data_IF_640076053942
#
_entry.id   IF_640076053942
#
_cell.length_a   1.000
_cell.length_b   1.000
_cell.length_c   1.000
_cell.angle_alpha   90.00
_cell.angle_beta   90.00
_cell.angle_gamma   90.00
#
_symmetry.space_group_name_H-M   'P 1'
#
loop_
_entity.id
_entity.type
_entity.pdbx_description
1 polymer ?
#
# COMPACT_ATOMS: atom_id res chain seq x y z
N UNK A 1 38.34 34.27 -30.39
CA UNK A 1 37.10 32.80 -31.04
C UNK A 1 37.23 31.22 -30.16
N UNK A 2 37.97 31.36 -28.96
CA UNK A 2 38.62 30.38 -29.32
C UNK A 2 38.42 28.86 -27.99
N UNK A 3 38.08 29.79 -26.53
CA UNK A 3 38.22 29.06 -25.65
C UNK A 3 36.67 28.68 -24.93
N UNK A 4 35.90 29.98 -25.11
CA UNK A 4 34.80 29.94 -24.87
C UNK A 4 33.68 28.81 -25.53
N UNK A 5 33.57 29.18 -27.14
CA UNK A 5 33.19 28.05 -27.48
C UNK A 5 33.38 26.63 -27.69
N UNK A 6 34.49 26.60 -27.24
CA UNK A 6 35.32 24.82 -27.36
C UNK A 6 34.78 24.43 -26.21
N UNK A 7 34.29 25.18 -25.04
CA UNK A 7 33.87 24.87 -23.56
C UNK A 7 32.53 24.77 -23.66
N UNK A 8 31.62 25.53 -24.49
CA UNK A 8 30.27 24.99 -24.28
C UNK A 8 29.97 24.19 -25.42
N UNK A 9 30.44 23.91 -26.17
CA UNK A 9 30.04 22.99 -27.16
C UNK A 9 30.28 21.48 -26.50
N UNK A 10 31.48 21.45 -26.12
CA UNK A 10 31.91 19.98 -25.05
C UNK A 10 30.56 20.10 -23.72
N UNK A 11 30.35 20.95 -23.07
CA UNK A 11 29.40 21.00 -21.78
C UNK A 11 27.76 20.61 -22.62
N UNK A 12 27.80 21.15 -24.04
CA UNK A 12 26.86 20.97 -24.83
C UNK A 12 26.03 19.51 -25.30
N UNK A 13 27.63 19.09 -25.57
CA UNK A 13 27.86 17.64 -25.94
C UNK A 13 27.64 16.46 -24.77
N UNK A 14 28.54 17.05 -24.00
CA UNK A 14 28.33 15.64 -22.80
C UNK A 14 26.71 15.86 -22.25
N UNK A 15 25.82 17.01 -22.16
CA UNK A 15 24.74 17.11 -21.90
C UNK A 15 23.92 15.86 -23.15
N UNK A 16 23.78 15.98 -24.23
CA UNK A 16 23.15 15.70 -25.02
C UNK A 16 23.37 14.08 -24.88
N UNK A 17 24.98 13.67 -24.57
CA UNK A 17 25.24 12.27 -24.61
C UNK A 17 24.48 11.89 -23.00
N UNK A 18 24.54 12.06 -21.97
CA UNK A 18 23.38 12.41 -20.92
C UNK A 18 22.38 11.96 -21.00
N UNK A 19 21.55 13.00 -21.92
CA UNK A 19 20.04 12.77 -22.01
C UNK A 19 19.94 11.35 -23.20
N UNK A 20 20.77 11.37 -24.22
CA UNK A 20 20.18 10.26 -25.36
C UNK A 20 20.83 8.32 -23.68
N UNK A 21 21.60 8.59 -22.92
CA UNK A 21 21.58 7.67 -22.30
C UNK A 21 20.75 7.52 -21.07
N UNK A 22 20.03 8.78 -20.64
CA UNK A 22 19.16 8.13 -19.88
C UNK A 22 17.67 7.99 -20.46
N UNK A 23 17.58 8.42 -21.57
CA UNK A 23 16.43 7.76 -22.01
C UNK A 23 16.64 6.38 -23.61
N UNK A 24 17.86 6.10 -22.64
CA UNK A 24 18.23 5.02 -23.96
C UNK A 24 17.40 3.22 -23.37
N UNK A 25 17.14 3.08 -24.27
CA UNK A 25 16.11 1.52 -24.41
C UNK A 25 17.43 0.47 -24.76
N UNK A 26 18.55 0.50 -24.76
CA UNK A 26 19.70 0.01 -24.89
C UNK A 26 20.24 -0.67 -23.49
N UNK A 27 20.00 0.07 -22.30
CA UNK A 27 20.69 -0.19 -21.50
C UNK A 27 19.81 -1.24 -20.59
N UNK A 28 21.14 -1.93 -19.81
CA UNK A 28 20.10 -3.25 -19.32
C UNK A 28 19.01 -2.96 -18.71
N UNK A 29 18.88 -2.01 -17.61
CA UNK A 29 17.80 -1.61 -17.28
C UNK A 29 17.47 0.23 -17.50
N UNK A 30 16.57 0.30 -17.73
CA UNK A 30 16.03 1.66 -18.33
C UNK A 30 16.08 2.45 -17.15
N UNK A 31 16.91 4.00 -17.53
CA UNK A 31 16.67 4.98 -16.57
C UNK A 31 15.52 5.55 -16.39
N UNK A 32 15.54 6.27 -17.36
CA UNK A 32 14.41 7.25 -17.80
C UNK A 32 14.29 8.61 -16.84
N UNK A 33 13.80 9.71 -16.96
CA UNK A 33 13.69 10.95 -16.40
C UNK A 33 13.36 10.57 -15.23
N UNK A 34 11.96 10.25 -14.60
CA UNK A 34 11.44 9.54 -13.66
C UNK A 34 12.79 8.81 -12.82
N UNK A 35 13.67 7.79 -13.56
CA UNK A 35 14.21 6.96 -13.29
C UNK A 35 15.89 7.57 -12.25
N UNK A 36 15.98 9.17 -12.79
CA UNK A 36 16.89 10.12 -12.48
C UNK A 36 16.29 10.52 -10.94
N UNK A 37 14.84 10.87 -10.45
CA UNK A 37 14.73 10.95 -9.31
C UNK A 37 14.39 9.62 -8.56
N UNK A 38 14.02 8.45 -9.07
CA UNK A 38 13.63 7.17 -8.54
C UNK A 38 14.56 6.53 -7.61
N UNK A 39 15.89 6.60 -8.57
CA UNK A 39 16.99 5.74 -8.47
C UNK A 39 17.48 6.60 -6.88
N UNK A 40 18.24 7.53 -6.59
CA UNK A 40 18.84 7.97 -5.45
C UNK A 40 17.43 7.77 -4.38
N UNK A 41 15.92 8.33 -4.62
CA UNK A 41 15.19 8.10 -3.29
C UNK A 41 15.22 7.19 -3.07
N UNK A 42 14.55 5.58 -4.02
CA UNK A 42 15.13 4.21 -3.17
C UNK A 42 16.04 4.01 -2.81
N UNK A 43 17.36 4.44 -3.14
CA UNK A 43 18.35 3.86 -2.72
C UNK A 43 18.35 4.85 -1.20
N UNK A 44 18.41 5.83 -1.07
CA UNK A 44 18.10 6.74 0.34
C UNK A 44 17.37 5.76 0.96
N UNK A 45 16.10 5.54 1.02
CA UNK A 45 15.01 5.29 1.53
C UNK A 45 15.44 3.61 2.00
N UNK A 46 16.01 2.30 1.35
CA UNK A 46 16.66 1.10 1.38
C UNK A 46 17.78 1.36 2.53
N UNK A 47 18.77 2.04 1.91
CA UNK A 47 19.99 2.55 2.78
C UNK A 47 19.42 2.90 4.59
N UNK A 48 18.53 3.99 4.28
CA UNK A 48 17.93 4.24 5.91
C UNK A 48 17.36 3.15 6.46
N UNK A 49 16.57 2.15 5.93
CA UNK A 49 16.05 1.48 6.25
C UNK A 49 16.43 0.44 6.54
N UNK A 50 17.64 -0.19 6.45
CA UNK A 50 18.65 -1.76 6.23
C UNK A 50 19.32 -1.21 7.67
N UNK A 51 20.03 0.52 7.69
CA UNK A 51 20.86 0.67 8.80
C UNK A 51 19.72 0.91 10.12
N UNK A 52 18.98 1.62 9.88
CA UNK A 52 17.84 1.50 11.15
C UNK A 52 17.02 0.42 11.55
N UNK A 53 16.42 -0.30 10.93
CA UNK A 53 16.43 -1.88 11.51
C UNK A 53 17.68 -2.66 12.04
N UNK A 54 18.77 -2.73 11.51
CA UNK A 54 19.61 -3.06 12.09
C UNK A 54 19.88 -2.80 14.05
N UNK A 55 20.34 -1.16 13.54
CA UNK A 55 21.02 -0.40 14.92
C UNK A 55 20.62 0.73 15.06
N UNK A 56 19.17 1.34 14.73
CA UNK A 56 18.51 2.27 15.48
C UNK A 56 18.43 2.18 16.94
N UNK A 57 18.89 2.91 17.67
CA UNK A 57 18.63 3.41 18.92
C UNK A 57 17.05 2.74 19.51
N UNK A 58 16.74 3.00 20.67
CA UNK A 58 15.01 3.02 21.18
C UNK A 58 14.37 4.64 20.57
N UNK A 59 13.25 4.61 20.26
CA UNK A 59 12.50 5.94 19.48
C UNK A 59 11.37 5.93 20.41
N UNK A 60 11.36 7.01 21.11
CA UNK A 60 10.38 7.51 21.60
C UNK A 60 8.51 8.02 20.88
N UNK A 61 8.08 7.09 20.37
CA UNK A 61 6.89 6.82 19.70
C UNK A 61 6.00 7.84 19.72
N UNK A 62 5.90 7.41 21.44
CA UNK A 62 4.46 7.73 22.15
C UNK A 62 4.58 9.69 22.57
N UNK A 63 5.80 10.08 22.31
CA UNK A 63 6.35 11.52 23.22
C UNK A 63 6.00 11.39 24.90
N UNK A 64 5.85 10.42 25.31
CA UNK A 64 6.19 10.07 26.96
C UNK A 64 6.69 10.03 27.48
N UNK A 65 8.26 9.72 26.91
CA UNK A 65 9.80 9.47 27.11
C UNK A 65 9.61 8.17 27.45
N UNK A 66 9.09 6.97 27.07
CA UNK A 66 9.19 5.94 27.13
C UNK A 66 9.74 5.13 25.45
N UNK A 67 10.91 5.26 25.10
CA UNK A 67 11.27 5.03 24.32
C UNK A 67 10.97 2.64 23.66
N UNK A 68 10.54 2.93 22.74
CA UNK A 68 10.78 1.34 22.27
C UNK A 68 12.09 1.11 21.43
N UNK A 69 12.21 0.10 21.73
CA UNK A 69 13.38 -0.58 20.85
C UNK A 69 12.58 -1.44 19.67
N UNK A 70 13.06 -1.22 18.40
CA UNK A 70 12.65 -1.50 17.28
C UNK A 70 13.96 -2.44 16.62
N UNK A 71 14.92 -1.76 16.64
CA UNK A 71 16.37 -2.67 16.07
C UNK A 71 17.06 -3.64 16.45
N UNK A 72 17.56 -4.94 15.35
CA UNK A 72 17.91 -5.84 15.87
C UNK A 72 18.93 -5.68 16.76
N UNK A 73 19.90 -4.85 17.11
CA UNK A 73 20.93 -4.73 17.83
C UNK A 73 20.41 -4.71 19.30
N UNK A 74 19.10 -4.17 19.88
CA UNK A 74 18.49 -3.69 20.82
C UNK A 74 17.47 -5.28 21.32
N UNK A 75 17.69 -6.00 20.97
CA UNK A 75 17.08 -7.47 21.59
C UNK A 75 15.87 -7.87 20.41
N UNK A 76 15.49 -7.13 19.16
CA UNK A 76 14.33 -7.99 18.23
C UNK A 76 14.82 -8.93 17.50
N UNK A 77 14.00 -9.75 16.74
CA UNK A 77 14.18 -10.41 15.41
C UNK A 77 13.61 -9.98 14.45
N UNK A 78 13.72 -10.65 13.28
CA UNK A 78 13.00 -10.24 11.92
C UNK A 78 11.59 -9.65 12.26
N UNK A 79 10.84 -10.52 13.07
CA UNK A 79 9.44 -10.57 12.89
C UNK A 79 8.70 -9.39 14.05
N UNK A 80 9.73 -9.29 15.20
CA UNK A 80 9.58 -7.72 15.85
C UNK A 80 10.09 -6.80 15.71
N UNK A 81 11.09 -7.04 14.49
CA UNK A 81 11.94 -5.67 14.45
C UNK A 81 11.02 -4.58 13.77
N UNK A 82 11.20 -3.26 13.74
CA UNK A 82 10.61 -2.47 12.81
C UNK A 82 12.20 -1.41 12.89
N UNK A 83 11.33 0.22 11.85
CA UNK A 83 11.38 1.00 12.25
C UNK A 83 10.57 1.87 12.76
N UNK A 84 10.69 2.32 14.03
CA UNK A 84 10.03 2.74 14.58
C UNK A 84 9.02 4.54 13.80
N UNK A 85 7.73 3.86 14.33
CA UNK A 85 7.54 5.77 13.64
C UNK A 85 7.81 6.94 14.66
N UNK A 86 8.16 8.17 13.81
CA UNK A 86 8.56 9.55 14.56
C UNK A 86 7.01 9.43 15.69
N UNK A 87 8.13 10.30 17.05
CA UNK A 87 7.35 10.87 17.86
C UNK A 87 6.16 11.35 17.63
N UNK A 88 5.06 11.52 18.74
CA UNK A 88 4.75 12.18 18.52
C UNK A 88 4.66 13.56 19.26
N UNK A 89 5.88 13.76 19.68
CA UNK A 89 5.70 14.78 19.88
C UNK A 89 6.57 15.94 18.96
N UNK A 90 6.76 15.25 17.67
CA UNK A 90 7.37 16.00 16.59
C UNK A 90 6.09 15.98 15.12
N UNK A 91 4.52 15.35 16.06
CA UNK A 91 3.90 15.48 15.36
C UNK A 91 3.33 15.51 13.55
N UNK A 92 3.07 16.21 12.76
CA UNK A 92 3.50 16.33 11.43
C UNK A 92 4.54 17.21 10.83
N UNK A 93 4.71 17.67 11.86
CA UNK A 93 6.49 18.88 11.50
C UNK A 93 7.50 17.66 10.75
N UNK A 94 8.11 18.19 9.45
CA UNK A 94 9.02 18.17 8.86
C UNK A 94 10.28 18.15 9.80
N UNK A 95 10.81 17.29 9.81
CA UNK A 95 12.06 16.50 11.09
C UNK A 95 13.03 16.03 10.00
N UNK A 96 13.93 16.60 8.99
CA UNK A 96 15.15 15.66 8.04
C UNK A 96 16.42 16.24 9.70
N UNK A 97 17.58 15.48 9.62
CA UNK A 97 18.62 15.40 10.06
C UNK A 97 19.15 17.02 10.90
N UNK A 98 18.84 17.97 9.91
CA UNK A 98 19.48 19.50 10.08
C UNK A 98 18.33 20.14 10.92
N UNK A 99 17.27 19.86 11.23
CA UNK A 99 16.25 20.57 12.01
C UNK A 99 16.48 20.09 13.58
N UNK A 100 17.37 18.58 13.75
CA UNK A 100 17.53 18.28 14.78
C UNK A 100 18.38 19.06 15.53
N UNK A 101 19.04 19.10 16.77
CA UNK A 101 20.14 20.03 17.60
C UNK A 101 21.27 18.14 17.15
N UNK A 102 20.80 17.73 17.72
CA UNK A 102 22.31 16.16 17.19
C UNK A 102 21.33 15.42 16.46
N UNK A 103 22.70 14.31 16.08
CA UNK A 103 21.92 12.95 14.98
C UNK A 103 21.11 11.77 16.50
N UNK A 104 22.24 12.23 17.27
CA UNK A 104 20.93 11.60 18.75
C UNK A 104 19.54 11.71 19.11
N UNK A 105 19.65 13.33 19.24
CA UNK A 105 18.37 13.68 19.54
C UNK A 105 17.15 13.49 18.05
N UNK A 106 18.02 13.04 16.68
CA UNK A 106 17.02 12.76 15.38
C UNK A 106 16.71 11.28 15.74
N UNK A 107 17.39 10.38 15.85
CA UNK A 107 17.57 9.16 16.30
C UNK A 107 16.27 8.86 17.21
N UNK A 108 16.07 9.63 18.33
CA UNK A 108 15.41 9.15 19.87
C UNK A 108 14.08 9.52 19.15
N UNK A 109 13.83 10.45 18.54
CA UNK A 109 12.77 11.35 17.97
C UNK A 109 12.26 10.67 16.67
N UNK A 110 12.46 9.60 16.49
CA UNK A 110 12.29 8.43 15.12
C UNK A 110 12.30 9.63 13.42
N UNK A 111 13.29 10.14 13.94
CA UNK A 111 13.76 10.84 12.51
C UNK A 111 13.55 9.71 11.50
N UNK A 112 14.65 8.66 10.93
CA UNK A 112 14.68 7.71 10.51
C UNK A 112 13.39 7.33 9.97
N UNK A 113 12.65 7.15 10.43
CA UNK A 113 11.14 6.46 9.75
C UNK A 113 10.17 7.86 8.89
N UNK A 114 10.42 8.83 8.94
CA UNK A 114 10.05 9.85 8.02
C UNK A 114 11.03 9.91 6.56
N UNK A 115 12.56 9.57 7.08
CA UNK A 115 13.66 9.77 6.00
C UNK A 115 12.98 8.52 4.72
N UNK A 116 12.79 7.10 5.48
CA UNK A 116 12.39 6.38 4.86
C UNK A 116 11.14 6.15 3.75
N UNK A 117 9.87 6.79 4.87
CA UNK A 117 9.01 6.73 4.26
C UNK A 117 8.42 7.78 3.23
N UNK A 118 9.25 8.89 3.49
CA UNK A 118 9.21 10.07 2.26
C UNK A 118 9.89 9.79 1.11
N UNK A 119 10.95 9.52 1.41
CA UNK A 119 12.07 9.05 -0.09
C UNK A 119 11.19 7.60 -0.60
N UNK A 120 10.38 6.84 -0.27
CA UNK A 120 9.97 5.69 -0.19
C UNK A 120 8.78 5.59 -1.02
N UNK A 121 7.87 7.16 -1.21
CA UNK A 121 6.80 7.31 -1.35
C UNK A 121 7.07 8.32 -2.61
N UNK A 122 8.15 9.11 -2.92
CA UNK A 122 8.41 9.94 -3.92
C UNK A 122 8.78 8.62 -4.60
N UNK A 123 9.90 7.81 -4.41
CA UNK A 123 10.85 6.84 -5.74
C UNK A 123 9.46 6.06 -6.05
N UNK A 124 8.48 5.44 -5.52
CA UNK A 124 7.38 4.31 -6.03
C UNK A 124 6.90 5.34 -6.79
N UNK A 125 6.49 6.95 -6.69
CA UNK A 125 5.87 7.54 -7.47
C UNK A 125 6.18 8.05 -9.01
N UNK A 126 7.92 7.90 -8.74
CA UNK A 126 8.63 8.12 -9.66
C UNK A 126 8.77 6.63 -10.38
N UNK A 127 9.01 6.03 -9.63
CA UNK A 127 8.83 4.39 -10.29
C UNK A 127 7.09 4.40 -11.56
N UNK A 128 6.01 4.52 -10.83
CA UNK A 128 4.83 4.77 -11.58
C UNK A 128 5.04 5.65 -12.77
N UNK A 129 5.86 6.52 -12.55
CA UNK A 129 5.91 7.79 -13.70
C UNK A 129 6.99 7.09 -14.56
N UNK A 130 8.01 6.35 -14.22
CA UNK A 130 9.20 5.55 -15.04
C UNK A 130 7.97 4.16 -15.99
N UNK A 131 7.00 3.19 -15.41
CA UNK A 131 6.65 2.72 -15.83
C UNK A 131 6.14 3.15 -17.81
N UNK A 132 5.43 4.49 -17.18
CA UNK A 132 4.77 5.36 -18.60
C UNK A 132 5.79 5.57 -19.59
N UNK A 133 7.16 6.27 -18.67
CA UNK A 133 7.70 6.35 -19.50
C UNK A 133 8.06 5.86 -20.89
N UNK A 134 8.96 4.53 -19.96
CA UNK A 134 9.33 3.61 -21.13
C UNK A 134 8.07 2.39 -21.72
N UNK A 135 7.09 2.87 -21.71
CA UNK A 135 6.02 2.70 -22.38
C UNK A 135 5.50 3.15 -23.62
N UNK A 136 5.86 4.08 -23.05
CA UNK A 136 6.18 5.82 -24.38
C UNK A 136 7.43 5.93 -25.16
N UNK A 137 8.91 4.41 -24.79
CA UNK A 137 9.77 4.74 -25.85
C UNK A 137 9.65 3.31 -26.89
N UNK A 138 9.12 2.41 -26.10
CA UNK A 138 8.73 1.23 -26.19
C UNK A 138 7.50 1.05 -27.79
N UNK A 139 6.75 2.02 -27.47
CA UNK A 139 5.49 2.02 -28.69
C UNK A 139 4.31 1.35 -27.74
N UNK A 140 4.47 1.19 -26.40
CA UNK A 140 2.95 0.96 -26.11
C UNK A 140 2.07 1.50 -25.24
N UNK A 141 1.41 0.52 -25.38
CA UNK A 141 -0.22 1.15 -24.54
C UNK A 141 0.29 1.37 -23.26
N UNK A 142 -0.61 2.55 -22.65
CA UNK A 142 0.41 3.52 -21.43
C UNK A 142 -0.22 2.80 -20.25
N UNK A 143 -0.68 2.02 -19.73
CA UNK A 143 -1.65 2.03 -18.97
C UNK A 143 -1.26 1.09 -17.85
N UNK A 144 -0.06 0.20 -18.02
CA UNK A 144 0.67 -0.48 -16.48
C UNK A 144 0.75 0.40 -15.39
N UNK A 145 1.05 1.78 -15.49
CA UNK A 145 1.43 2.54 -14.45
C UNK A 145 0.14 2.81 -13.55
N UNK A 146 -1.22 3.00 -14.34
CA UNK A 146 -2.23 2.76 -13.87
C UNK A 146 -2.95 1.51 -13.01
N UNK A 147 -2.15 0.42 -13.48
CA UNK A 147 -2.71 -0.43 -12.94
C UNK A 147 -1.69 -0.47 -11.14
N UNK A 148 -0.59 -0.07 -11.24
CA UNK A 148 0.28 0.21 -10.31
C UNK A 148 -0.20 1.60 -9.40
N UNK A 149 -0.68 2.29 -9.74
CA UNK A 149 -1.26 3.26 -8.85
C UNK A 149 -2.00 2.47 -8.05
N UNK A 150 -2.83 1.52 -7.84
CA UNK A 150 -3.47 1.11 -6.32
C UNK A 150 -2.87 0.76 -5.35
N UNK A 151 -1.52 -0.07 -5.44
CA UNK A 151 -0.59 -0.09 -4.29
C UNK A 151 0.11 1.17 -3.91
N UNK A 152 0.30 2.02 -4.76
CA UNK A 152 1.15 3.21 -4.46
C UNK A 152 -0.04 4.17 -3.78
N UNK A 153 -1.40 4.05 -4.04
CA UNK A 153 -2.59 4.69 -3.36
C UNK A 153 -2.57 4.12 -1.75
N UNK A 154 -2.55 3.22 -1.92
CA UNK A 154 -2.47 2.14 -0.18
C UNK A 154 -0.69 2.45 0.61
N UNK A 155 -0.34 2.85 -0.07
CA UNK A 155 1.16 3.24 0.72
C UNK A 155 0.68 4.56 1.34
N UNK A 156 0.68 5.58 0.08
CA UNK A 156 0.09 6.92 0.55
C UNK A 156 -0.71 6.74 1.90
N UNK A 157 -1.73 5.99 1.76
CA UNK A 157 -2.66 5.93 3.11
C UNK A 157 -2.49 5.45 3.94
N UNK A 158 -1.04 4.53 4.24
CA UNK A 158 -0.72 4.70 5.60
C UNK A 158 0.20 5.22 6.03
N UNK A 159 1.16 5.69 5.22
CA UNK A 159 2.29 6.35 5.67
C UNK A 159 2.36 7.63 5.96
N UNK A 160 1.19 8.48 4.99
CA UNK A 160 1.41 10.15 4.73
C UNK A 160 -0.13 10.13 5.19
N UNK A 161 -1.42 10.46 4.69
CA UNK A 161 -2.54 10.18 4.76
C UNK A 161 -3.27 10.41 6.59
N UNK A 162 -3.05 8.57 6.51
CA UNK A 162 -3.46 8.41 8.05
C UNK A 162 -2.60 9.52 9.14
N UNK A 163 -1.22 9.42 9.05
CA UNK A 163 -0.96 10.36 10.00
C UNK A 163 -1.40 11.79 9.98
N UNK A 164 -1.75 11.76 8.77
CA UNK A 164 -2.31 13.48 8.55
C UNK A 164 -3.59 13.73 8.98
N UNK A 165 -4.09 13.09 8.51
CA UNK A 165 -5.76 13.04 9.41
C UNK A 165 -5.84 12.37 10.86
N UNK A 166 -5.02 11.94 11.73
CA UNK A 166 -5.00 12.20 12.83
C UNK A 166 -4.01 12.52 13.55
N UNK A 167 -3.20 13.65 12.74
CA UNK A 167 -2.11 14.55 13.43
C UNK A 167 -0.78 14.26 13.58
N UNK A 168 -0.16 12.96 13.39
CA UNK A 168 0.89 12.74 13.77
C UNK A 168 1.76 11.75 13.01
N UNK A 169 2.88 11.65 12.71
CA UNK A 169 3.48 10.47 12.02
C UNK A 169 3.11 9.54 13.07
N UNK A 170 3.28 9.72 14.31
CA UNK A 170 3.62 8.17 15.68
C UNK A 170 2.25 7.42 14.97
N UNK A 171 1.31 7.79 14.35
CA UNK A 171 -0.03 6.97 14.01
C UNK A 171 0.80 6.49 12.76
N UNK A 172 1.48 6.41 11.74
CA UNK A 172 1.88 5.63 10.81
C UNK A 172 2.02 4.41 10.93
N UNK A 173 1.65 3.91 9.95
CA UNK A 173 2.37 2.28 9.77
C UNK A 173 3.44 2.03 10.31
N UNK A 174 3.85 1.01 10.87
CA UNK A 174 5.41 0.79 11.44
C UNK A 174 5.91 -0.11 10.03
N UNK A 175 7.30 0.54 10.14
CA UNK A 175 8.30 -0.48 8.85
C UNK A 175 8.60 -1.40 9.42
N UNK A 176 8.02 -2.67 10.12
CA UNK A 176 8.21 -4.16 10.44
C UNK A 176 7.03 -5.12 10.88
N UNK A 177 7.21 -6.20 10.40
CA UNK A 177 6.37 -7.51 10.47
C UNK A 177 5.35 -7.32 12.02
N UNK A 178 5.30 -6.87 13.30
CA UNK A 178 5.14 -7.28 13.83
C UNK A 178 4.00 -5.92 14.68
N UNK A 179 5.16 -4.42 14.11
CA UNK A 179 4.47 -3.36 13.66
C UNK A 179 3.35 -2.79 13.37
N UNK A 180 3.41 -3.66 11.81
CA UNK A 180 2.06 -3.81 11.01
C UNK A 180 0.97 -4.43 11.38
N UNK A 181 1.53 -5.46 12.19
CA UNK A 181 -0.14 -6.30 12.65
C UNK A 181 -0.93 -5.30 13.88
N UNK A 182 -0.14 -4.61 15.05
CA UNK A 182 -0.25 -3.70 15.97
C UNK A 182 -1.04 -2.44 15.46
N UNK A 183 -0.04 -2.07 14.35
CA UNK A 183 -1.44 -0.94 13.25
C UNK A 183 -2.77 -1.46 12.75
N UNK A 184 -2.86 -2.74 12.48
CA UNK A 184 -3.91 -3.40 12.15
C UNK A 184 -5.22 -3.52 13.25
N UNK A 185 -5.04 -3.88 14.27
CA UNK A 185 -5.55 -3.85 15.52
C UNK A 185 -5.99 -2.72 15.69
N UNK A 186 -5.00 -1.79 16.31
CA UNK A 186 -5.61 -0.29 16.52
C UNK A 186 -6.27 -0.03 15.75
N UNK A 187 -6.14 0.06 14.57
CA UNK A 187 -6.77 0.52 13.51
C UNK A 187 -8.30 0.37 13.60
N UNK A 188 -8.53 -1.37 13.64
CA UNK A 188 -10.04 -1.46 13.69
C UNK A 188 -10.64 -0.88 15.30
N UNK A 189 -9.75 -1.32 16.17
CA UNK A 189 -10.25 -0.80 17.20
C UNK A 189 -10.96 0.50 17.46
N UNK A 190 -10.07 1.72 16.98
CA UNK A 190 -10.35 3.18 16.44
C UNK A 190 -11.37 3.31 15.33
N UNK A 191 -11.60 2.27 14.19
CA UNK A 191 -11.76 3.03 12.99
C UNK A 191 -12.84 1.88 12.78
N UNK A 192 -13.38 0.26 13.55
CA UNK A 192 -14.11 -0.20 12.48
C UNK A 192 -14.05 -0.38 10.57
N UNK A 193 -12.51 -0.51 10.94
CA UNK A 193 -12.66 -0.98 9.30
C UNK A 193 -13.28 -2.39 8.90
N UNK A 194 -13.31 -3.52 9.45
CA UNK A 194 -14.18 -4.34 9.05
C UNK A 194 -15.56 -3.82 8.61
N UNK A 195 -16.18 -3.16 9.06
CA UNK A 195 -17.63 -2.45 9.08
C UNK A 195 -17.58 -1.70 7.79
N UNK A 196 -16.33 -0.97 7.37
CA UNK A 196 -16.47 -0.40 6.83
C UNK A 196 -16.35 -0.78 5.05
N UNK A 197 -17.44 -0.34 4.11
CA UNK A 197 -17.68 -1.04 2.71
C UNK A 197 -17.02 -1.14 1.83
N UNK A 198 -15.85 0.25 1.86
CA UNK A 198 -14.56 -0.05 1.16
C UNK A 198 -13.38 -0.73 1.57
N UNK A 199 -13.30 -1.50 2.65
CA UNK A 199 -12.46 -2.43 3.27
C UNK A 199 -13.00 -3.95 2.43
N UNK A 200 -14.28 -4.13 2.69
CA UNK A 200 -15.45 -5.17 2.14
C UNK A 200 -15.01 -5.38 0.84
N UNK A 201 -14.97 -3.95 -0.11
CA UNK A 201 -14.08 -4.09 -1.67
C UNK A 201 -13.09 -4.41 -1.60
N UNK A 202 -12.13 -3.84 -0.87
CA UNK A 202 -10.69 -4.29 -0.58
C UNK A 202 -10.86 -5.84 -0.64
N UNK A 203 -11.15 -6.27 0.26
CA UNK A 203 -11.31 -7.82 0.35
C UNK A 203 -11.62 -8.84 -0.76
N UNK A 204 -13.11 -8.20 -1.29
CA UNK A 204 -13.71 -8.45 -2.09
C UNK A 204 -12.67 -8.64 -3.44
N UNK A 205 -11.98 -7.60 -3.73
CA UNK A 205 -10.69 -7.30 -4.65
C UNK A 205 -9.76 -8.27 -5.01
N UNK A 206 -9.49 -8.62 -3.85
CA UNK A 206 -8.16 -9.58 -3.23
C UNK A 206 -8.35 -10.87 -3.17
N UNK A 207 -9.43 -11.48 -2.95
CA UNK A 207 -9.91 -12.80 -3.54
C UNK A 207 -10.43 -12.79 -4.34
N UNK A 208 -11.62 -12.08 -4.95
CA UNK A 208 -12.05 -12.12 -6.10
C UNK A 208 -11.10 -12.46 -7.22
N UNK A 209 -10.11 -11.02 -7.63
CA UNK A 209 -9.28 -10.92 -8.23
C UNK A 209 -8.04 -12.07 -8.41
N UNK A 210 -7.88 -13.05 -7.34
CA UNK A 210 -7.25 -14.11 -7.21
C UNK A 210 -8.02 -15.24 -7.91
N UNK A 211 -9.27 -15.49 -7.43
CA UNK A 211 -10.33 -16.27 -7.84
C UNK A 211 -10.32 -16.63 -9.04
N UNK A 212 -10.58 -15.22 -10.21
CA UNK A 212 -10.39 -14.52 -11.51
C UNK A 212 -9.72 -15.52 -12.14
N UNK A 213 -8.36 -14.95 -11.47
CA UNK A 213 -6.92 -15.00 -12.13
C UNK A 213 -6.59 -16.37 -12.02
N UNK A 214 -6.87 -17.22 -10.89
CA UNK A 214 -6.86 -18.72 -11.42
C UNK A 214 -7.82 -19.67 -12.31
N UNK A 215 -9.46 -18.92 -11.91
CA UNK A 215 -10.02 -19.72 -13.23
C UNK A 215 -9.83 -19.37 -14.28
N UNK A 216 -9.17 -17.97 -14.53
CA UNK A 216 -8.63 -17.84 -16.04
C UNK A 216 -7.65 -18.67 -16.78
N UNK A 217 -6.71 -18.94 -15.64
CA UNK A 217 -5.42 -19.60 -15.74
C UNK A 217 -6.07 -21.07 -16.08
N UNK A 218 -7.22 -21.84 -15.27
CA UNK A 218 -7.27 -22.94 -15.41
C UNK A 218 -8.10 -22.99 -16.40
N UNK A 219 -8.73 -22.65 -17.01
CA UNK A 219 -10.15 -22.38 -17.96
C UNK A 219 -8.89 -22.11 -19.62
N UNK A 220 -8.06 -21.26 -19.84
CA UNK A 220 -7.09 -21.48 -20.97
C UNK A 220 -5.88 -22.69 -20.52
N UNK A 221 -5.89 -23.33 -19.42
CA UNK A 221 -5.35 -24.67 -19.30
C UNK A 221 -5.94 -25.76 -19.93
N UNK A 222 -6.84 -25.92 -19.72
CA UNK A 222 -7.71 -26.94 -20.01
C UNK A 222 -8.47 -26.80 -21.21
N UNK A 223 -8.23 -26.28 -21.87
CA UNK A 223 -8.59 -25.64 -23.48
C UNK A 223 -7.52 -25.65 -24.81
N UNK A 224 -6.44 -25.84 -23.71
CA UNK A 224 -5.23 -25.90 -25.14
C UNK A 224 -5.19 -26.89 -26.21
N UNK A 225 -4.89 -25.75 -26.93
CA UNK A 225 -5.31 -26.53 -28.18
C UNK A 225 -3.92 -27.67 -28.53
N UNK A 226 -4.04 -29.01 -29.02
CA UNK A 226 -2.85 -29.98 -29.03
C UNK A 226 -2.19 -29.68 -30.01
N UNK A 227 -0.70 -28.78 -29.52
CA UNK A 227 0.11 -29.13 -30.71
C UNK A 227 1.49 -30.15 -30.40
N UNK A 228 1.44 -30.35 -29.30
CA UNK A 228 2.58 -31.36 -28.64
C UNK A 228 2.44 -33.05 -28.70
N UNK A 229 3.04 -33.80 -28.48
CA UNK A 229 3.14 -35.21 -28.49
C UNK A 229 3.19 -35.39 -26.58
N UNK A 230 2.57 -36.64 -26.31
CA UNK A 230 2.69 -37.12 -25.44
C UNK A 230 4.26 -36.89 -24.04
N UNK A 231 4.84 -37.41 -25.20
CA UNK A 231 6.35 -37.10 -24.50
C UNK A 231 7.16 -35.15 -24.34
N UNK A 232 6.35 -34.68 -24.64
CA UNK A 232 7.08 -33.09 -24.56
C UNK A 232 5.94 -32.34 -24.18
N UNK A 233 7.33 -31.16 -23.04
CA UNK A 233 5.87 -30.18 -22.64
C UNK A 233 5.04 -29.42 -23.44
N UNK A 234 4.04 -29.38 -22.62
CA UNK A 234 3.18 -28.32 -23.40
C UNK A 234 3.11 -27.09 -23.53
N UNK A 235 4.31 -26.85 -23.21
CA UNK A 235 4.84 -25.50 -22.78
C UNK A 235 5.44 -25.56 -24.99
N UNK A 236 6.18 -26.45 -25.32
CA UNK A 236 6.75 -26.02 -26.80
C UNK A 236 5.11 -25.88 -27.76
N UNK A 237 4.05 -26.24 -27.25
CA UNK A 237 3.74 -25.68 -28.40
C UNK A 237 2.95 -24.30 -27.96
N UNK A 238 3.39 -23.15 -27.86
CA UNK A 238 3.51 -21.95 -27.77
C UNK A 238 4.59 -21.34 -28.24
N UNK A 239 4.72 -20.78 -29.11
CA UNK A 239 5.80 -19.66 -29.70
C UNK A 239 5.63 -18.45 -29.24
N UNK A 240 6.85 -18.07 -28.69
CA UNK A 240 7.10 -16.53 -28.56
C UNK A 240 6.99 -15.52 -29.82
N UNK A 241 5.86 -14.40 -30.07
CA UNK A 241 5.23 -13.68 -30.66
C UNK A 241 3.86 -14.65 -31.98
N UNK A 242 3.61 -15.84 -31.81
CA UNK A 242 2.72 -16.69 -32.75
C UNK A 242 1.53 -15.42 -32.75
N UNK A 243 0.80 -15.91 -33.91
CA UNK A 243 -0.47 -15.14 -33.49
C UNK A 243 -1.78 -15.95 -33.75
N UNK A 244 -1.51 -17.33 -33.80
CA UNK A 244 -2.17 -18.23 -33.52
C UNK A 244 -2.78 -18.44 -32.18
N UNK A 245 -4.12 -18.36 -31.70
CA UNK A 245 -4.67 -18.51 -30.63
C UNK A 245 -4.03 -20.23 -30.22
N UNK A 246 -3.56 -20.16 -28.75
CA UNK A 246 -3.28 -21.32 -28.12
C UNK A 246 -4.53 -21.95 -27.22
N UNK A 247 -5.30 -21.63 -27.29
CA UNK A 247 -6.45 -22.39 -26.52
C UNK A 247 -7.90 -21.69 -27.11
N UNK A 248 -8.54 -22.62 -27.11
CA UNK A 248 -10.10 -22.35 -27.94
C UNK A 248 -10.97 -22.03 -26.71
N UNK A 249 -11.19 -20.37 -27.25
CA UNK A 249 -12.09 -19.67 -26.08
C UNK A 249 -13.52 -19.86 -26.43
N UNK A 250 -14.04 -20.85 -26.96
CA UNK A 250 -15.30 -20.98 -27.36
C UNK A 250 -16.01 -22.08 -26.35
N UNK A 251 -14.90 -23.04 -25.95
CA UNK A 251 -15.03 -24.00 -25.13
C UNK A 251 -14.88 -23.67 -23.29
N UNK A 252 -13.82 -22.61 -23.22
CA UNK A 252 -13.50 -22.09 -21.88
C UNK A 252 -15.01 -21.36 -21.93
N UNK A 253 -15.35 -20.29 -23.11
CA UNK A 253 -16.58 -19.49 -22.71
C UNK A 253 -17.56 -20.76 -22.41
N UNK A 254 -17.72 -22.07 -23.08
CA UNK A 254 -19.02 -23.17 -22.96
C UNK A 254 -18.94 -23.64 -21.53
N UNK A 255 -18.10 -23.92 -21.05
CA UNK A 255 -17.70 -24.14 -19.58
C UNK A 255 -18.54 -23.37 -18.98
N UNK A 256 -17.33 -21.81 -18.87
CA UNK A 256 -18.39 -20.96 -18.19
C UNK A 256 -19.74 -20.59 -18.27
N UNK A 257 -19.99 -20.73 -19.39
CA UNK A 257 -21.18 -20.23 -19.41
C UNK A 257 -22.37 -21.27 -18.51
N UNK A 258 -22.15 -22.41 -18.78
CA UNK A 258 -23.16 -23.39 -18.29
C UNK A 258 -22.95 -23.57 -16.61
N UNK A 259 -21.12 -23.32 -16.34
CA UNK A 259 -20.88 -23.23 -14.82
C UNK A 259 -22.27 -22.39 -13.88
N UNK A 260 -22.50 -21.13 -14.83
CA UNK A 260 -23.15 -19.50 -14.14
C UNK A 260 -24.49 -19.87 -15.07
N UNK A 261 -24.34 -19.04 -15.84
CA UNK A 261 -24.77 -18.91 -17.15
C UNK A 261 -24.11 -17.80 -18.10
N UNK A 262 -24.44 -18.61 -19.07
CA UNK A 262 -23.98 -17.46 -20.72
C UNK A 262 -23.99 -15.96 -20.60
N UNK A 263 -24.52 -15.10 -19.88
CA UNK A 263 -24.35 -13.77 -19.74
C UNK A 263 -23.54 -13.37 -19.38
N UNK A 264 -23.07 -14.57 -18.05
CA UNK A 264 -22.07 -14.25 -17.01
C UNK A 264 -20.49 -14.27 -17.52
N UNK A 265 -20.53 -15.37 -18.39
CA UNK A 265 -19.12 -15.59 -19.34
C UNK A 265 -18.59 -14.54 -20.29
N UNK A 266 -17.48 -14.01 -20.22
CA UNK A 266 -16.73 -13.50 -21.90
C UNK A 266 -16.45 -14.02 -22.66
N UNK A 267 -16.84 -13.54 -23.72
CA UNK A 267 -16.67 -13.98 -25.16
C UNK A 267 -16.20 -13.67 -26.20
N UNK A 268 -15.10 -12.66 -25.37
CA UNK A 268 -14.27 -11.47 -26.15
C UNK A 268 -13.10 -11.71 -24.97
N UNK A 269 -11.81 -12.07 -25.70
CA UNK A 269 -10.59 -11.94 -24.83
C UNK A 269 -10.15 -10.67 -24.03
N UNK A 270 -10.12 -9.38 -24.78
CA UNK A 270 -9.65 -8.23 -24.55
C UNK A 270 -10.60 -7.75 -23.41
N UNK A 271 -12.19 -8.26 -23.48
CA UNK A 271 -12.79 -7.62 -22.24
C UNK A 271 -12.42 -8.89 -20.80
N UNK A 272 -12.09 -9.59 -21.58
CA UNK A 272 -11.92 -10.69 -20.04
C UNK A 272 -11.09 -10.25 -19.51
N UNK A 273 -9.64 -9.38 -20.29
CA UNK A 273 -8.50 -9.25 -19.31
C UNK A 273 -8.30 -7.77 -19.18
N UNK A 274 -8.96 -7.12 -20.01
CA UNK A 274 -9.87 -5.62 -18.96
C UNK A 274 -10.46 -5.67 -17.58
N UNK A 275 -11.33 -6.89 -17.87
CA UNK A 275 -11.98 -7.14 -16.27
C UNK A 275 -10.80 -7.61 -15.33
N UNK A 276 -10.05 -8.73 -15.44
CA UNK A 276 -9.23 -9.21 -14.90
C UNK A 276 -8.32 -7.88 -14.27
N UNK A 277 -7.62 -6.94 -15.37
CA UNK A 277 -6.90 -5.70 -14.89
C UNK A 277 -7.41 -4.79 -14.07
N UNK A 278 -8.57 -4.53 -14.20
CA UNK A 278 -9.89 -3.13 -13.35
C UNK A 278 -10.06 -4.03 -11.90
N UNK A 279 -10.73 -5.00 -11.99
CA UNK A 279 -10.97 -5.58 -10.77
C UNK A 279 -10.68 -5.37 -9.40
N UNK A 280 -9.83 -5.73 -9.68
CA UNK A 280 -8.54 -6.13 -8.03
C UNK A 280 -8.27 -4.31 -8.09
N UNK A 281 -7.61 -3.42 -9.46
CA UNK A 281 -7.29 -2.52 -9.03
C UNK A 281 -8.30 -1.47 -8.83
N UNK A 282 -9.62 -1.25 -8.79
CA UNK A 282 -10.74 -0.06 -8.92
C UNK A 282 -10.74 -0.59 -7.19
N UNK A 283 -10.96 -2.08 -6.60
CA UNK A 283 -11.39 -2.42 -5.21
C UNK A 283 -10.48 -2.07 -4.13
N UNK A 284 -8.99 -2.16 -4.95
CA UNK A 284 -7.73 -1.71 -4.02
C UNK A 284 -7.48 0.17 -3.89
N UNK A 285 -7.99 0.98 -4.98
CA UNK A 285 -8.25 2.23 -4.97
C UNK A 285 -9.10 2.48 -3.98
N UNK A 286 -10.60 1.92 -3.64
CA UNK A 286 -11.32 2.10 -3.23
C UNK A 286 -11.12 2.04 -1.51
N UNK A 287 -10.42 0.90 -1.23
CA UNK A 287 -10.27 0.31 0.07
C UNK A 287 -8.88 1.75 0.40
N UNK A 288 -7.70 2.02 -0.13
CA UNK A 288 -7.32 2.94 -0.14
C UNK A 288 -7.56 4.28 0.38
N UNK A 289 -8.87 4.91 -0.76
CA UNK A 289 -9.41 6.39 0.02
C UNK A 289 -10.50 5.51 1.00
N UNK A 290 -10.89 4.63 1.28
CA UNK A 290 -11.06 3.96 2.85
C UNK A 290 -10.57 4.31 3.63
N UNK A 291 -9.63 3.70 3.84
CA UNK A 291 -8.69 4.01 5.09
C UNK A 291 -7.96 5.74 4.97
N UNK A 292 -8.02 6.58 4.16
CA UNK A 292 -7.72 8.40 4.15
C UNK A 292 -8.89 8.49 4.55
N UNK A 293 -10.24 8.48 4.09
CA UNK A 293 -11.31 8.93 5.00
C UNK A 293 -11.61 8.54 6.48
N UNK A 294 -11.37 7.61 6.87
CA UNK A 294 -10.93 6.78 7.76
C UNK A 294 -9.56 7.43 9.18
N UNK A 295 -9.29 8.34 8.17
CA UNK A 295 -8.03 9.34 8.70
C UNK A 295 -8.49 10.09 9.39
N UNK A 296 -9.64 10.83 8.28
CA UNK A 296 -10.22 11.80 9.18
C UNK A 296 -12.13 11.45 10.26
N UNK A 297 -11.59 9.58 10.84
CA UNK A 297 -12.93 9.56 11.45
C UNK A 297 -14.21 8.96 11.05
N UNK A 298 -14.44 9.09 9.33
CA UNK A 298 -15.54 8.67 9.02
C UNK A 298 -14.93 6.57 8.55
N UNK A 299 -15.46 6.36 10.05
CA UNK A 299 -15.19 5.09 10.56
C UNK A 299 -16.73 3.94 9.59
N UNK A 300 -16.02 2.67 9.93
CA UNK A 300 -17.06 1.72 9.65
C UNK A 300 -18.66 1.75 10.24
N UNK A 301 -19.42 1.18 9.65
CA UNK A 301 -20.98 1.31 10.28
C UNK A 301 -21.07 0.46 11.76
N UNK A 302 -21.70 1.34 12.73
CA UNK A 302 -21.53 1.37 13.89
C UNK A 302 -23.49 0.38 14.05
N UNK A 303 -23.04 -0.77 14.01
CA UNK A 303 -25.00 -1.78 14.50
C UNK A 303 -24.48 -2.19 15.73
N UNK A 304 -23.94 -1.88 16.95
CA UNK A 304 -23.78 -2.08 18.07
C UNK A 304 -25.59 -1.72 18.96
N UNK A 305 -26.00 -2.58 19.45
CA UNK A 305 -26.93 -2.66 19.67
C UNK A 305 -28.73 -2.35 19.18
N UNK A 306 -27.92 -2.87 17.73
CA UNK A 306 -29.21 -2.47 17.08
C UNK A 306 -30.32 -3.77 17.02
N UNK A 307 -30.40 -4.42 17.46
CA UNK A 307 -31.82 -5.41 17.37
C UNK A 307 -32.44 -5.61 18.86
N UNK A 308 -33.32 -5.08 18.75
CA UNK A 308 -34.37 -5.51 20.08
C UNK A 308 -34.95 -6.35 20.05
N UNK A 309 -35.09 -7.23 21.17
CA UNK A 309 -36.79 -8.11 21.32
C UNK A 309 -38.01 -7.52 21.78
N UNK A 310 -39.13 -7.82 22.36
CA UNK A 310 -40.40 -7.16 21.98
C UNK A 310 -40.61 -6.10 23.60
N UNK A 311 -39.70 -6.88 24.56
CA UNK A 311 -39.20 -6.16 25.49
C UNK A 311 -38.81 -4.90 25.84
N UNK A 312 -37.97 -4.79 24.37
CA UNK A 312 -37.07 -3.67 24.32
C UNK A 312 -35.21 -4.24 24.70
N UNK A 313 -35.16 -5.34 24.94
CA UNK A 313 -33.91 -6.38 25.49
C UNK A 313 -32.92 -6.34 24.35
N UNK A 314 -31.59 -6.06 24.23
CA UNK A 314 -30.76 -5.86 23.36
C UNK A 314 -30.48 -7.24 23.20
N UNK A 315 -30.80 -7.92 21.28
CA UNK A 315 -30.64 -9.26 21.07
C UNK A 315 -29.13 -8.92 20.86
N UNK A 316 -28.03 -9.55 20.81
CA UNK A 316 -26.18 -9.26 20.70
C UNK A 316 -26.49 -10.04 19.26
N UNK A 317 -25.31 -9.43 18.20
CA UNK A 317 -25.40 -9.48 16.79
C UNK A 317 -23.96 -10.09 16.83
N UNK A 318 -23.25 -10.72 15.76
CA UNK A 318 -21.81 -10.41 15.61
C UNK A 318 -21.29 -9.13 15.53
N UNK A 319 -21.70 -8.22 15.25
CA UNK A 319 -21.53 -6.43 15.33
C UNK A 319 -21.36 -6.40 16.65
N UNK A 320 -21.61 -6.57 17.99
CA UNK A 320 -21.62 -6.74 19.58
C UNK A 320 -20.60 -7.40 19.75
N UNK A 321 -20.35 -9.00 19.34
CA UNK A 321 -19.23 -9.49 19.59
C UNK A 321 -17.95 -8.54 19.00
N UNK A 322 -18.03 -8.38 17.86
CA UNK A 322 -17.03 -7.32 17.18
C UNK A 322 -16.32 -6.12 18.32
N UNK A 323 -17.32 -5.31 18.56
CA UNK A 323 -17.56 -4.41 19.41
C UNK A 323 -16.63 -4.40 20.53
N UNK A 324 -17.27 -5.67 21.22
CA UNK A 324 -16.39 -6.16 22.31
C UNK A 324 -14.86 -6.36 22.07
N UNK A 325 -14.52 -6.83 21.38
CA UNK A 325 -13.24 -7.27 20.47
C UNK A 325 -12.59 -5.55 20.32
N UNK A 326 -12.95 -4.69 19.89
CA UNK A 326 -12.75 -3.61 19.64
C UNK A 326 -12.02 -2.81 20.99
N UNK A 327 -13.49 -3.07 21.84
CA UNK A 327 -13.02 -2.02 23.12
C UNK A 327 -12.07 -2.89 23.65
N UNK A 328 -11.53 -4.19 23.60
CA UNK A 328 -10.59 -4.53 24.45
C UNK A 328 -8.91 -4.08 24.32
N UNK A 329 -8.73 -3.82 22.74
CA UNK A 329 -7.57 -3.46 22.17
C UNK A 329 -7.46 -1.99 21.80
N UNK A 330 -8.58 -1.14 22.19
CA UNK A 330 -8.61 0.03 22.29
C UNK A 330 -8.51 0.43 23.78
N UNK A 331 -8.22 -0.23 25.13
CA UNK A 331 -7.84 -0.08 26.51
C UNK A 331 -6.57 -0.43 26.59
N UNK A 332 -6.23 -1.37 25.31
CA UNK A 332 -4.71 -1.87 25.54
C UNK A 332 -3.51 -1.42 24.64
N UNK A 333 -4.17 -0.48 24.33
CA UNK A 333 -3.09 -0.08 22.80
C UNK A 333 -2.68 1.46 23.69
N UNK A 334 -1.47 1.79 23.43
CA UNK A 334 -0.46 3.07 24.37
C UNK A 334 -0.77 3.09 25.19
N UNK A 335 -1.41 2.15 26.11
CA UNK A 335 -2.14 1.78 27.49
C UNK A 335 -1.26 3.33 28.90
N UNK A 336 0.16 3.51 28.88
CA UNK A 336 0.59 4.53 29.06
C UNK A 336 0.49 5.93 28.63
N UNK A 337 0.23 6.31 27.43
CA UNK A 337 -0.19 7.40 27.28
C UNK A 337 -1.08 7.80 26.98
N UNK A 338 -2.19 7.68 27.91
CA UNK A 338 -4.13 7.73 28.43
C UNK A 338 -4.10 8.23 29.60
N UNK A 339 -5.01 9.35 30.41
CA UNK A 339 -5.28 9.75 31.58
C UNK A 339 -6.67 8.92 31.67
N UNK A 340 -6.49 8.06 31.78
CA UNK A 340 -7.61 6.83 32.74
C UNK A 340 -7.85 7.61 33.79
N UNK A 341 -9.30 7.64 33.93
CA UNK A 341 -10.79 7.22 32.77
C UNK A 341 -10.68 8.10 31.93
N UNK A 342 -10.23 9.41 31.36
CA UNK A 342 -10.67 10.35 30.88
C UNK A 342 -9.66 10.40 29.85
N UNK A 343 -9.77 10.11 28.12
CA UNK A 343 -8.88 10.28 27.60
C UNK A 343 -9.18 11.65 26.76
N UNK A 344 -8.45 12.74 27.26
CA UNK A 344 -7.95 14.65 27.27
C UNK A 344 -7.65 14.35 25.59
N UNK A 345 -7.33 13.76 24.83
CA UNK A 345 -6.93 14.00 23.66
C UNK A 345 -7.72 13.48 23.04
N UNK A 346 -8.98 12.62 23.32
CA UNK A 346 -10.00 12.40 22.61
C UNK A 346 -11.17 13.35 22.72
N UNK A 347 -11.09 14.46 23.82
CA UNK A 347 -12.49 15.07 24.17
C UNK A 347 -13.06 15.65 23.12
N UNK A 348 -12.55 15.94 22.50
CA UNK A 348 -13.41 16.52 20.94
C UNK A 348 -14.08 15.83 19.84
N UNK A 349 -13.93 14.47 19.61
CA UNK A 349 -14.57 13.14 19.57
C UNK A 349 -15.62 12.68 20.32
N UNK A 350 -15.02 13.14 21.45
CA UNK A 350 -16.57 12.34 22.69
C UNK A 350 -17.58 13.54 22.31
N UNK A 351 -17.41 14.74 22.18
CA UNK A 351 -18.41 16.05 21.87
C UNK A 351 -19.46 15.28 20.44
N UNK A 352 -18.65 15.13 19.85
CA UNK A 352 -19.18 14.69 18.75
C UNK A 352 -19.94 13.59 18.40
N UNK A 353 -19.29 12.08 19.64
CA UNK A 353 -20.14 11.04 19.81
C UNK A 353 -21.28 11.45 20.85
N UNK A 354 -21.67 12.71 21.84
CA UNK A 354 -22.40 12.83 22.21
C UNK A 354 -23.05 13.71 21.10
N UNK A 355 -23.15 14.14 20.60
CA UNK A 355 -24.12 14.38 19.32
C UNK A 355 -24.48 13.76 18.71
N UNK A 356 -24.13 12.73 18.23
CA UNK A 356 -24.20 11.83 16.82
C UNK A 356 -24.04 10.16 17.44
N UNK A 357 -24.38 9.51 18.43
CA UNK A 357 -23.78 8.40 19.07
C UNK A 357 -23.31 7.40 17.90
N UNK A 358 -24.67 7.29 16.87
CA UNK A 358 -24.43 6.50 15.79
C UNK A 358 -23.74 6.35 14.78
N UNK A 359 -22.90 7.91 14.82
CA UNK A 359 -21.80 7.85 13.99
C UNK A 359 -20.63 7.06 13.89
N UNK A 360 -20.19 6.38 14.93
CA UNK A 360 -19.10 5.69 15.44
C UNK A 360 -18.15 6.08 15.71
#
# INVERSE_FOLDING_TARGET
MTTLQKRDSALLGGWDEFCQWVTSTDNRLYVGWFGVLMIPCLLAAATCFIVAFIAAPPVDIDGIREPVAGSLMYGNNIISGAVVPSSNAIGMHFYPIWEAATLDEWLYNGGPYQMVIMHFLIGISAYMGRQWELSYRLGMRPWICVAYSAPVSAAFAVFLIYPFGQGSFSDGMPLGISGTFNFMFVFQAEHNILMHPFHMLGVAGMFGGALFSAMHGSLVTSSLIRETTDNESQNYGYKFGQEEETYNIVAAHGYFGRLIFQYASFNNSRSLHFFLAVFPVVCIWLTSMGVSTMAFNLNGFNFNQSILDANGKVVPTWADVLNRANLGMEVMHERNAHNFPLDLAAAEVTEVALLAPSVG
#
